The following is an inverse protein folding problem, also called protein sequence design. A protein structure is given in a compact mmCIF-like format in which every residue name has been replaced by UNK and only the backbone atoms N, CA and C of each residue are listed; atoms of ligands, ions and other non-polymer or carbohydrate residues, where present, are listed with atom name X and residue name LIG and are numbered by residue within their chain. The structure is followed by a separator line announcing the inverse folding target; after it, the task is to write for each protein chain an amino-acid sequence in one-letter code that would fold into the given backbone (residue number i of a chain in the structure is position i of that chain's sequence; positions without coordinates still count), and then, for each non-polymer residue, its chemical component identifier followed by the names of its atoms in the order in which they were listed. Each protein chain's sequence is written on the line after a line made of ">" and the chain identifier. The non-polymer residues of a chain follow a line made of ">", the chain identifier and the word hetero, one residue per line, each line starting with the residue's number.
data_IF_952929036893
#
_entry.id   IF_952929036893
#
_cell.length_a   1.000
_cell.length_b   1.000
_cell.length_c   1.000
_cell.angle_alpha   90.00
_cell.angle_beta   90.00
_cell.angle_gamma   90.00
#
_symmetry.space_group_name_H-M   'P 1'
#
loop_
_entity.id
_entity.type
_entity.pdbx_description
1 polymer ?
#
# COMPACT_ATOMS: atom_id res chain seq x y z
N UNK A 1 12.75 -5.39 -15.59
CA UNK A 1 12.61 -4.51 -14.83
C UNK A 1 10.76 -4.61 -14.70
N UNK A 2 10.18 -5.76 -15.43
CA UNK A 2 9.02 -5.93 -15.28
C UNK A 2 8.13 -6.48 -14.40
N UNK A 3 9.15 -7.57 -13.57
CA UNK A 3 8.02 -8.57 -12.76
C UNK A 3 8.12 -8.40 -11.31
N UNK A 4 8.94 -7.09 -10.84
CA UNK A 4 9.02 -6.77 -9.65
C UNK A 4 7.85 -5.56 -9.20
N UNK A 5 7.70 -4.56 -10.72
CA UNK A 5 6.44 -3.70 -10.54
C UNK A 5 5.18 -4.30 -10.34
N UNK A 6 4.67 -5.75 -10.76
CA UNK A 6 3.23 -6.15 -10.62
C UNK A 6 2.88 -6.95 -9.81
N UNK A 7 3.64 -7.42 -8.64
CA UNK A 7 4.05 -7.60 -7.47
C UNK A 7 3.62 -6.93 -6.65
N UNK A 8 3.88 -5.57 -6.50
CA UNK A 8 3.99 -4.44 -5.68
C UNK A 8 2.32 -3.86 -6.21
N UNK A 9 1.97 -3.55 -7.31
CA UNK A 9 0.70 -3.56 -7.77
C UNK A 9 -0.66 -3.88 -7.02
N UNK A 10 0.00 -5.53 -7.48
CA UNK A 10 -0.84 -6.34 -7.00
C UNK A 10 -1.09 -6.34 -5.03
N UNK A 11 -0.05 -6.28 -4.46
CA UNK A 11 -0.02 -5.89 -3.13
C UNK A 11 -0.90 -4.76 -2.24
N UNK A 12 -0.36 -3.66 -3.09
CA UNK A 12 -1.28 -2.71 -3.01
C UNK A 12 -2.93 -2.67 -2.71
N UNK A 13 -3.73 -3.20 -4.57
CA UNK A 13 -4.74 -3.79 -4.63
C UNK A 13 -5.55 -4.69 -3.66
N UNK A 14 -4.44 -5.58 -3.05
CA UNK A 14 -5.03 -6.62 -2.32
C UNK A 14 -4.95 -6.16 -0.45
N UNK A 15 -4.18 -5.43 -0.43
CA UNK A 15 -4.18 -4.45 1.28
C UNK A 15 -5.70 -4.53 2.02
N UNK A 16 -6.16 -5.59 3.01
CA UNK A 16 -7.39 -5.30 3.74
C UNK A 16 -7.19 -4.07 4.50
N UNK A 17 -6.08 -3.61 4.44
CA UNK A 17 -5.88 -2.44 6.01
C UNK A 17 -5.32 -0.87 5.15
N UNK A 18 -5.93 -0.98 3.77
CA UNK A 18 -6.08 0.32 2.82
C UNK A 18 -7.70 0.25 2.30
N UNK A 19 -8.16 1.80 2.54
CA UNK A 19 -9.42 2.26 2.25
C UNK A 19 -9.42 2.12 0.13
N UNK A 20 -10.50 1.82 -0.08
CA UNK A 20 -10.31 1.42 -1.66
C UNK A 20 -9.79 3.45 -2.45
N UNK A 21 -10.42 4.48 -1.38
CA UNK A 21 -10.13 5.62 -2.13
C UNK A 21 -8.13 5.98 -1.76
N UNK A 22 -7.42 5.11 -0.91
CA UNK A 22 -5.96 5.30 -0.14
C UNK A 22 -5.43 4.42 -1.50
N UNK A 23 -6.15 2.80 -1.86
CA UNK A 23 -5.41 1.93 -2.93
C UNK A 23 -5.85 2.90 -4.49
N UNK A 24 -6.64 3.52 -4.97
CA UNK A 24 -6.63 4.31 -6.08
C UNK A 24 -5.51 5.50 -5.66
N UNK A 25 -5.22 6.29 -4.65
CA UNK A 25 -4.55 7.51 -4.36
C UNK A 25 -3.19 6.72 -4.95
N UNK A 26 -2.66 5.58 -4.13
CA UNK A 26 -1.58 4.86 -3.96
C UNK A 26 -1.10 4.32 -5.54
N UNK A 27 -1.63 3.75 -6.68
CA UNK A 27 -1.43 3.39 -8.03
C UNK A 27 -1.91 4.23 -8.64
N UNK A 28 -2.28 5.51 -8.60
CA UNK A 28 -2.46 6.62 -9.29
C UNK A 28 -1.08 7.28 -9.77
N UNK A 29 -0.56 7.40 -7.97
CA UNK A 29 1.18 7.70 -7.92
C UNK A 29 1.89 7.18 -8.92
N UNK A 30 1.84 5.63 -8.48
CA UNK A 30 2.88 4.74 -9.01
C UNK A 30 2.74 4.57 -10.36
N UNK A 31 1.43 4.19 -11.02
CA UNK A 31 1.44 4.54 -12.54
C UNK A 31 2.02 5.92 -13.11
N UNK A 32 1.87 7.46 -12.39
CA UNK A 32 2.08 8.69 -12.39
C UNK A 32 3.93 8.47 -12.37
N UNK A 33 4.38 8.21 -11.81
CA UNK A 33 5.66 8.18 -10.95
C UNK A 33 7.27 7.31 -12.09
N UNK A 34 8.44 8.54 -11.83
CA UNK A 34 9.88 7.43 -12.82
C UNK A 34 9.93 5.91 -11.34
N UNK A 35 10.73 4.95 -12.64
CA UNK A 35 11.03 4.00 -11.88
C UNK A 35 11.49 4.23 -10.05
N UNK A 36 12.65 5.13 -9.96
CA UNK A 36 13.39 5.22 -8.91
C UNK A 36 12.10 5.74 -7.78
N UNK A 37 11.39 6.65 -8.00
CA UNK A 37 9.70 6.88 -7.53
C UNK A 37 8.99 5.54 -6.79
N UNK A 38 8.95 5.06 -7.51
CA UNK A 38 7.90 3.68 -7.55
C UNK A 38 8.20 3.35 -6.26
N UNK A 39 9.17 2.61 -5.98
CA UNK A 39 9.68 1.85 -4.87
C UNK A 39 9.22 2.89 -3.75
N UNK A 40 9.38 4.28 -3.37
CA UNK A 40 9.30 5.21 -2.34
C UNK A 40 7.48 4.46 -2.19
N UNK A 41 6.84 4.80 -3.16
CA UNK A 41 5.12 4.86 -3.20
C UNK A 41 4.95 3.61 -3.01
N UNK A 42 5.47 2.64 -3.41
CA UNK A 42 5.16 1.08 -3.01
C UNK A 42 5.43 1.10 -1.01
N UNK A 43 6.36 1.40 -0.83
CA UNK A 43 6.77 1.32 1.11
C UNK A 43 5.74 2.15 1.61
N UNK A 44 5.50 3.26 1.56
CA UNK A 44 4.35 4.27 1.84
C UNK A 44 3.69 3.62 2.29
N UNK A 45 2.57 2.90 0.80
CA UNK A 45 1.29 2.06 1.13
C UNK A 45 1.44 1.16 2.06
N UNK A 46 2.81 0.27 1.65
CA UNK A 46 2.86 -0.81 3.18
C UNK A 46 3.30 -0.49 4.42
N UNK A 47 3.72 0.98 4.24
CA UNK A 47 3.87 1.54 6.33
C UNK A 47 2.78 1.84 6.49
N UNK A 48 1.70 2.16 5.75
CA UNK A 48 0.72 2.83 5.66
C UNK A 48 -0.93 1.66 6.74
N UNK A 49 -0.15 0.66 5.21
CA UNK A 49 -1.22 -0.32 5.89
C UNK A 49 -0.56 -1.19 6.84
N UNK A 50 0.97 -1.40 7.42
CA UNK A 50 1.09 -1.48 8.85
C UNK A 50 0.20 -1.09 9.62
N UNK A 51 0.36 0.24 9.94
CA UNK A 51 0.16 0.88 11.02
C UNK A 51 -1.41 1.17 11.11
N UNK A 52 -2.34 0.20 10.09
CA UNK A 52 -3.59 0.46 10.19
C UNK A 52 -3.93 -0.80 10.99
N UNK A 53 -2.77 -1.91 10.64
CA UNK A 53 -3.13 -3.38 11.07
C UNK A 53 -2.99 -3.37 12.17
N UNK A 54 -1.83 -2.47 12.93
CA UNK A 54 -1.76 -2.17 14.54
C UNK A 54 -2.94 -1.47 15.02
N UNK A 55 -3.47 -0.66 14.48
CA UNK A 55 -4.52 -0.20 14.91
C UNK A 55 -5.46 -1.08 14.90
N UNK A 56 -5.88 -1.49 14.35
CA UNK A 56 -7.10 -2.38 14.37
C UNK A 56 -7.24 -4.09 15.28
N UNK A 57 -5.49 -4.18 15.17
CA UNK A 57 -5.00 -5.30 16.36
C UNK A 57 -5.68 -4.51 17.92
N UNK A 58 -4.91 -3.18 18.13
CA UNK A 58 -5.18 -2.31 19.45
C UNK A 58 -6.68 -2.23 19.63
N UNK A 59 -7.53 -2.28 18.78
CA UNK A 59 -8.83 -2.13 18.55
C UNK A 59 -9.46 -3.17 19.17
N UNK A 60 -9.21 -4.66 18.54
CA UNK A 60 -9.94 -5.85 18.58
C UNK A 60 -9.44 -6.41 19.93
N UNK A 61 -8.15 -6.12 20.42
CA UNK A 61 -7.76 -6.90 21.59
C UNK A 61 -8.16 -6.17 22.75
N UNK A 62 -8.31 -4.85 22.67
CA UNK A 62 -8.76 -3.83 23.87
C UNK A 62 -10.32 -4.26 24.61
N UNK A 63 -11.59 -5.17 23.89
CA UNK A 63 -12.74 -5.68 23.72
C UNK A 63 -13.16 -7.02 24.56
#
# INVERSE_FOLDING_TARGET
>A
MELITKKEIESIKESKYLTNGRKERYLMDFYNAKDTEKAVIFLRAMVEAKQNEELWKEETENI
#
